data_IF_831715402715
#
_entry.id   IF_831715402715
#
_cell.length_a   1.000
_cell.length_b   1.000
_cell.length_c   1.000
_cell.angle_alpha   90.00
_cell.angle_beta   90.00
_cell.angle_gamma   90.00
#
_symmetry.space_group_name_H-M   'P 1'
#
loop_
_entity.id
_entity.type
_entity.pdbx_description
1 polymer ?
#
# COMPACT_ATOMS: atom_id res chain seq x y z
N UNK A 1 14.27 -9.55 46.28
CA UNK A 1 13.55 -9.95 45.14
C UNK A 1 12.05 -9.13 44.77
N UNK A 2 11.20 -8.72 45.71
CA UNK A 2 9.58 -8.29 44.95
C UNK A 2 9.72 -7.46 43.80
N UNK A 3 10.88 -6.16 43.89
CA UNK A 3 10.96 -5.26 43.34
C UNK A 3 11.75 -5.72 41.88
N UNK A 4 12.68 -6.81 41.92
CA UNK A 4 12.93 -6.71 40.39
C UNK A 4 12.03 -7.35 39.64
N UNK A 5 11.19 -8.25 40.38
CA UNK A 5 10.11 -8.96 39.35
C UNK A 5 9.13 -7.75 38.84
N UNK A 6 9.23 -6.55 39.69
CA UNK A 6 8.14 -5.62 38.96
C UNK A 6 8.85 -5.11 38.03
N UNK A 7 9.83 -4.39 37.97
CA UNK A 7 10.65 -3.71 36.88
C UNK A 7 10.66 -5.06 35.66
N UNK A 8 10.84 -6.00 35.70
CA UNK A 8 10.85 -6.52 34.39
C UNK A 8 9.74 -6.67 34.18
N UNK A 9 8.23 -7.12 34.70
CA UNK A 9 6.93 -6.95 34.05
C UNK A 9 6.76 -5.59 33.38
N UNK A 10 7.22 -4.44 34.01
CA UNK A 10 7.00 -3.41 33.56
C UNK A 10 8.13 -2.67 32.20
N UNK A 11 9.44 -3.49 32.31
CA UNK A 11 9.87 -3.89 31.47
C UNK A 11 9.70 -4.35 30.01
N UNK A 12 8.76 -5.14 30.02
CA UNK A 12 8.80 -6.57 29.07
C UNK A 12 7.15 -5.53 28.64
N UNK A 13 6.23 -5.32 29.13
CA UNK A 13 5.01 -4.30 28.58
C UNK A 13 5.68 -3.48 27.74
N UNK A 14 6.23 -2.29 28.76
CA UNK A 14 6.94 -1.31 27.58
C UNK A 14 7.50 -1.75 26.07
N UNK A 15 8.35 -3.10 26.09
CA UNK A 15 9.01 -3.49 25.18
C UNK A 15 8.06 -4.02 23.86
N UNK A 16 6.68 -4.86 24.44
CA UNK A 16 5.98 -5.04 23.95
C UNK A 16 5.50 -3.90 22.76
N UNK A 17 4.81 -2.83 23.65
CA UNK A 17 4.22 -1.48 23.24
C UNK A 17 5.19 -1.27 22.10
N UNK A 18 6.64 -1.33 22.33
CA UNK A 18 7.16 -0.20 21.61
C UNK A 18 7.46 -1.42 20.19
N UNK A 19 7.53 -2.97 20.39
CA UNK A 19 7.36 -3.89 19.27
C UNK A 19 6.23 -3.52 18.47
N UNK A 20 4.50 -3.48 19.26
CA UNK A 20 3.73 -3.78 18.64
C UNK A 20 3.11 -1.65 18.00
N UNK A 21 3.88 -1.22 18.36
CA UNK A 21 4.27 0.48 17.45
C UNK A 21 4.87 0.41 16.20
N UNK A 22 6.25 -0.45 16.11
CA UNK A 22 7.15 -1.00 15.33
C UNK A 22 6.34 -1.40 14.22
N UNK A 23 6.14 -2.63 14.51
CA UNK A 23 5.18 -3.85 14.28
C UNK A 23 4.11 -3.09 12.82
N UNK A 24 3.58 -1.55 13.86
CA UNK A 24 2.15 -1.19 12.93
C UNK A 24 2.75 0.01 11.87
N UNK A 25 4.18 0.05 11.95
CA UNK A 25 5.11 1.62 11.51
C UNK A 25 5.72 0.95 10.68
N UNK A 26 6.22 -0.14 10.29
CA UNK A 26 6.28 -1.08 9.38
C UNK A 26 5.30 -1.44 8.16
N UNK A 27 4.48 -1.33 9.12
CA UNK A 27 3.00 -1.78 7.41
C UNK A 27 3.30 -1.11 6.11
N UNK A 28 3.47 -1.84 5.17
CA UNK A 28 3.36 -1.26 3.81
C UNK A 28 1.93 -1.75 2.92
N UNK A 29 1.21 -2.40 3.88
CA UNK A 29 -0.25 -2.54 3.37
C UNK A 29 -1.24 -1.85 4.07
N UNK A 30 -2.28 -1.04 3.33
CA UNK A 30 -3.65 -0.59 3.82
C UNK A 30 -4.59 -1.09 3.59
N UNK A 31 -5.59 -1.98 4.96
CA UNK A 31 -7.31 -1.77 4.22
C UNK A 31 -7.86 -0.53 4.13
N UNK A 32 -8.16 0.16 3.10
CA UNK A 32 -9.26 1.45 3.06
C UNK A 32 -10.90 0.55 2.70
N UNK A 33 -11.95 1.25 3.72
CA UNK A 33 -13.43 1.09 3.40
C UNK A 33 -13.68 2.62 2.57
N UNK A 34 -14.47 2.36 1.58
CA UNK A 34 -14.68 3.75 1.64
C UNK A 34 -16.19 3.73 0.85
N UNK A 35 -17.15 4.61 1.13
CA UNK A 35 -18.45 4.73 0.71
C UNK A 35 -19.12 4.12 -0.39
N UNK A 36 -18.18 4.54 -1.55
CA UNK A 36 -18.19 3.90 -2.79
C UNK A 36 -17.03 3.53 -3.75
N UNK A 37 -17.11 2.04 -4.65
CA UNK A 37 -15.92 1.95 -5.23
C UNK A 37 -15.43 3.05 -6.43
N UNK A 38 -16.40 4.60 -6.82
CA UNK A 38 -15.87 5.14 -7.56
C UNK A 38 -14.78 6.49 -6.94
N UNK A 39 -15.06 6.40 -5.45
CA UNK A 39 -13.87 7.41 -5.27
C UNK A 39 -12.57 6.65 -4.44
N UNK A 40 -12.50 5.31 -4.54
CA UNK A 40 -11.32 4.44 -4.49
C UNK A 40 -9.81 4.56 -5.15
N UNK A 41 -9.80 5.33 -6.34
CA UNK A 41 -8.78 5.73 -6.96
C UNK A 41 -8.00 6.73 -6.00
N UNK A 42 -8.73 7.52 -6.41
CA UNK A 42 -7.91 8.96 -5.51
C UNK A 42 -7.92 8.61 -4.17
N UNK A 43 -8.67 7.96 -3.14
CA UNK A 43 -8.57 7.53 -1.87
C UNK A 43 -7.35 6.55 -1.85
N UNK A 44 -7.08 5.54 -2.21
CA UNK A 44 -5.81 4.65 -2.41
C UNK A 44 -4.80 5.14 -2.90
N UNK A 45 -4.27 6.05 -3.98
CA UNK A 45 -3.34 6.89 -4.39
C UNK A 45 -3.03 7.53 -3.33
N UNK A 46 -3.95 8.44 -2.60
CA UNK A 46 -3.67 9.47 -1.16
C UNK A 46 -3.33 8.76 -0.26
N UNK A 47 -3.58 7.73 0.12
CA UNK A 47 -3.48 6.97 1.32
C UNK A 47 -1.43 6.47 1.04
N UNK A 48 -1.27 6.02 -0.01
CA UNK A 48 0.12 5.15 -0.23
C UNK A 48 0.74 6.64 -0.21
N UNK A 49 0.73 7.91 -0.92
CA UNK A 49 1.39 9.11 -1.00
C UNK A 49 1.35 9.64 0.64
N UNK A 50 0.66 9.52 1.52
CA UNK A 50 0.60 9.76 2.56
C UNK A 50 1.59 9.14 3.07
N UNK A 51 1.83 7.65 3.19
CA UNK A 51 2.44 6.26 3.41
C UNK A 51 4.11 6.65 3.07
N UNK A 52 4.23 7.46 2.25
CA UNK A 52 5.68 8.09 1.50
C UNK A 52 5.95 8.99 2.69
N UNK A 53 5.30 10.11 3.24
CA UNK A 53 5.21 11.67 3.44
C UNK A 53 5.22 11.24 5.54
N UNK A 54 4.37 10.79 5.62
CA UNK A 54 4.47 10.16 7.22
C UNK A 54 5.57 8.96 7.49
N UNK A 55 6.73 9.49 7.17
CA UNK A 55 7.80 9.04 8.28
C UNK A 55 9.30 8.82 8.07
N UNK A 56 9.75 9.20 8.98
CA UNK A 56 11.10 8.95 9.21
C UNK A 56 11.84 7.40 8.93
N UNK A 57 10.92 6.47 8.39
CA UNK A 57 11.33 5.81 8.00
C UNK A 57 11.15 5.86 6.48
N UNK A 58 12.07 5.67 5.04
CA UNK A 58 11.89 5.85 3.98
C UNK A 58 11.52 4.53 3.40
N UNK A 59 9.77 4.22 3.68
CA UNK A 59 8.93 2.82 2.79
C UNK A 59 9.22 3.45 1.35
N UNK A 60 9.88 1.90 1.15
CA UNK A 60 10.19 1.90 -0.46
C UNK A 60 9.16 1.84 -1.52
N UNK A 61 8.09 1.30 -0.58
CA UNK A 61 6.34 -0.05 -1.05
C UNK A 61 5.33 0.58 -0.63
N UNK A 62 4.60 0.71 -1.29
CA UNK A 62 2.86 1.09 -0.53
C UNK A 62 1.70 0.73 -0.88
N UNK A 63 0.69 -0.13 0.10
CA UNK A 63 -0.19 -0.91 -0.74
C UNK A 63 -1.88 -0.61 -0.15
N UNK A 64 -2.35 -0.13 -1.08
CA UNK A 64 -3.94 0.01 -0.43
C UNK A 64 -5.01 -0.52 -1.05
N UNK A 65 -5.56 -1.74 -0.38
CA UNK A 65 -6.72 -2.61 -0.71
C UNK A 65 -8.23 -1.91 -0.97
N UNK A 66 -8.80 -1.66 -1.17
CA UNK A 66 -10.06 -0.53 -1.05
C UNK A 66 -11.37 -1.78 -1.16
N UNK A 67 -12.19 -1.37 -0.19
CA UNK A 67 -13.40 -1.86 -0.17
C UNK A 67 -14.56 -1.27 0.11
N UNK A 68 -15.78 -1.67 -0.27
CA UNK A 68 -17.27 -0.64 -0.46
C UNK A 68 -18.20 -1.42 0.13
N UNK A 69 -18.40 -1.37 2.15
CA UNK A 69 -18.94 -2.88 2.37
C UNK A 69 -18.02 -4.17 2.47
N UNK A 70 -18.58 -5.23 1.86
CA UNK A 70 -17.85 -6.38 1.87
C UNK A 70 -17.07 -6.51 0.88
N UNK A 71 -17.63 -5.85 -0.31
CA UNK A 71 -17.02 -5.90 -1.69
C UNK A 71 -15.62 -5.32 -1.75
N UNK A 72 -14.55 -6.08 -2.70
CA UNK A 72 -13.53 -5.36 -2.73
C UNK A 72 -13.20 -4.36 -3.91
N UNK A 73 -13.04 -3.26 -4.20
CA UNK A 73 -13.38 -2.76 -5.22
C UNK A 73 -12.27 -2.16 -6.02
N UNK A 74 -10.81 -2.04 -5.12
CA UNK A 74 -9.85 -1.66 -5.68
C UNK A 74 -8.34 -2.04 -5.18
N UNK A 75 -7.43 -2.60 -6.11
CA UNK A 75 -5.97 -2.71 -5.64
C UNK A 75 -5.12 -2.13 -6.22
N UNK A 76 -4.48 -0.91 -5.14
CA UNK A 76 -3.43 -0.41 -5.77
C UNK A 76 -2.14 -0.94 -5.01
N UNK A 77 -0.80 -1.08 -5.38
CA UNK A 77 0.67 -1.06 -4.96
C UNK A 77 1.33 -0.38 -5.74
N UNK A 78 2.20 0.93 -4.91
CA UNK A 78 3.14 1.64 -5.56
C UNK A 78 4.51 1.22 -5.10
N UNK A 79 5.73 0.65 -5.67
CA UNK A 79 6.97 0.39 -5.71
C UNK A 79 7.80 1.61 -5.91
N UNK A 80 7.80 2.39 -5.00
CA UNK A 80 9.20 4.22 -4.97
C UNK A 80 10.38 3.49 -5.80
N UNK A 81 11.10 2.35 -5.26
CA UNK A 81 12.32 2.06 -5.54
C UNK A 81 12.50 1.67 -7.41
N UNK A 82 11.33 1.14 -7.59
CA UNK A 82 11.36 0.49 -8.87
C UNK A 82 10.50 1.48 -9.73
N UNK A 83 9.56 2.66 -9.02
CA UNK A 83 8.81 3.64 -9.72
C UNK A 83 7.72 2.84 -11.19
N UNK A 84 7.45 1.74 -10.02
CA UNK A 84 6.13 0.72 -10.48
C UNK A 84 4.22 0.85 -9.79
N UNK A 85 3.67 1.03 -10.57
CA UNK A 85 2.28 1.27 -10.34
C UNK A 85 1.51 0.06 -10.53
N UNK A 86 1.45 -0.96 -9.51
CA UNK A 86 0.29 -2.27 -10.12
C UNK A 86 -1.28 -1.58 -9.46
N UNK A 87 -1.95 -2.31 -10.40
CA UNK A 87 -3.60 -1.54 -10.26
C UNK A 87 -4.32 -2.74 -10.56
N UNK A 88 -5.41 -3.31 -9.78
CA UNK A 88 -6.41 -4.17 -10.68
C UNK A 88 -8.15 -3.27 -9.44
N UNK A 89 -8.60 -2.94 -10.46
CA UNK A 89 -10.15 -2.54 -10.29
C UNK A 89 -11.36 -3.89 -10.50
N UNK A 90 -10.57 -5.01 -10.26
CA UNK A 90 -11.76 -6.27 -10.65
C UNK A 90 -10.37 -7.33 -9.61
N UNK A 91 -10.40 -7.44 -8.55
CA UNK A 91 -9.84 -8.27 -8.15
C UNK A 91 -9.96 -9.80 -8.20
N UNK A 92 -11.71 -10.04 -8.39
CA UNK A 92 -11.70 -11.57 -8.44
C UNK A 92 -11.69 -11.66 -10.07
N UNK A 93 -11.42 -11.23 -10.86
CA UNK A 93 -11.14 -11.25 -12.11
C UNK A 93 -9.38 -11.75 -12.19
N UNK A 94 -8.82 -11.60 -11.31
CA UNK A 94 -7.45 -12.17 -11.27
C UNK A 94 -6.53 -11.02 -12.08
N UNK A 95 -7.43 -9.53 -12.69
CA UNK A 95 -6.53 -8.72 -13.70
C UNK A 95 -5.29 -7.65 -12.64
N UNK A 96 -4.13 -7.44 -13.10
CA UNK A 96 -3.54 -6.54 -12.69
C UNK A 96 -2.48 -5.87 -13.92
N UNK A 97 -2.49 -4.75 -13.97
CA UNK A 97 -2.16 -3.94 -14.47
C UNK A 97 -1.09 -3.65 -13.84
N UNK A 98 0.66 -3.37 -14.60
CA UNK A 98 1.80 -2.73 -13.87
C UNK A 98 1.99 -2.03 -14.97
N UNK A 99 2.22 -0.74 -14.31
CA UNK A 99 3.11 0.29 -15.41
C UNK A 99 4.11 1.21 -14.83
N UNK A 100 4.88 1.71 -15.55
CA UNK A 100 5.99 2.55 -14.83
C UNK A 100 5.45 3.85 -14.69
N UNK A 101 5.93 4.23 -13.16
CA UNK A 101 5.45 5.54 -12.80
C UNK A 101 6.25 6.19 -12.09
N UNK A 102 6.73 7.17 -12.73
CA UNK A 102 8.05 8.23 -12.31
C UNK A 102 7.48 8.76 -10.74
N UNK A 103 8.10 8.80 -9.42
CA UNK A 103 7.47 9.50 -8.05
C UNK A 103 6.95 10.61 -8.73
N UNK A 104 7.55 11.62 -9.08
CA UNK A 104 6.41 12.98 -9.79
C UNK A 104 5.38 12.66 -10.24
N UNK A 105 5.39 11.62 -11.08
CA UNK A 105 3.84 11.34 -11.86
C UNK A 105 3.06 10.92 -11.09
N UNK A 106 3.20 10.14 -9.61
CA UNK A 106 2.92 9.33 -9.10
C UNK A 106 2.19 9.88 -7.60
N UNK A 107 3.16 11.39 -7.36
CA UNK A 107 2.68 12.62 -6.57
C UNK A 107 1.41 13.21 -7.14
N UNK A 108 1.52 13.86 -8.54
CA UNK A 108 0.56 13.93 -9.44
C UNK A 108 -0.38 13.87 -9.18
N UNK A 109 -0.73 12.47 -9.66
CA UNK A 109 -1.96 11.50 -9.61
C UNK A 109 -2.72 11.65 -8.32
N UNK A 110 -1.51 11.06 -6.89
CA UNK A 110 -2.09 11.25 -5.82
C UNK A 110 -3.13 12.99 -5.36
N UNK A 111 -2.54 13.89 -5.92
CA UNK A 111 -2.78 15.20 -5.28
C UNK A 111 -4.32 15.09 -6.27
N UNK A 112 -4.26 14.76 -7.29
CA UNK A 112 -5.72 14.91 -8.27
C UNK A 112 -6.84 13.83 -7.35
N UNK A 113 -8.34 14.10 -7.51
CA UNK A 113 -9.10 13.74 -7.38
C UNK A 113 -9.85 12.52 -7.98
N UNK A 114 -9.25 11.63 -8.72
CA UNK A 114 -9.43 10.66 -9.95
C UNK A 114 -10.46 9.49 -9.33
N UNK A 115 -11.39 9.30 -10.19
CA UNK A 115 -12.47 8.25 -9.67
C UNK A 115 -11.17 7.03 -10.81
N UNK A 116 -12.08 5.66 -10.15
CA UNK A 116 -11.34 4.63 -10.63
C UNK A 116 -11.63 4.49 -11.65
N UNK A 117 -12.44 4.46 -12.50
CA UNK A 117 -12.65 4.23 -13.69
C UNK A 117 -11.76 5.69 -14.55
N UNK A 118 -11.25 6.45 -14.35
CA UNK A 118 -10.40 7.79 -15.14
C UNK A 118 -9.17 7.00 -14.09
N UNK A 119 -8.90 6.48 -13.50
CA UNK A 119 -7.77 5.92 -13.15
C UNK A 119 -7.11 4.61 -14.12
N UNK A 120 -8.44 3.81 -13.78
CA UNK A 120 -8.32 2.78 -14.89
C UNK A 120 -7.96 2.92 -16.44
N UNK A 121 -8.34 4.03 -16.78
CA UNK A 121 -7.88 4.45 -18.37
C UNK A 121 -6.66 5.22 -18.57
N UNK A 122 -6.54 5.95 -17.19
CA UNK A 122 -5.10 6.53 -17.32
C UNK A 122 -4.00 5.33 -17.01
N UNK A 123 -4.25 4.49 -16.81
CA UNK A 123 -3.40 3.01 -16.52
C UNK A 123 -3.18 2.85 -18.07
N UNK A 124 -4.10 2.66 -18.79
CA UNK A 124 -3.67 2.24 -20.21
C UNK A 124 -2.84 3.32 -20.97
N UNK A 125 -2.73 4.22 -20.71
CA UNK A 125 -1.80 5.56 -20.95
C UNK A 125 -0.37 5.23 -20.90
N UNK A 126 -0.49 4.46 -20.02
CA UNK A 126 0.93 4.83 -19.22
C UNK A 126 1.75 3.56 -19.96
N UNK A 127 3.66 3.04 -20.02
CA UNK A 127 4.04 2.64 -20.82
C UNK A 127 3.33 0.75 -19.86
N UNK A 128 2.71 0.06 -20.56
CA UNK A 128 2.99 -1.36 -19.38
C UNK A 128 4.18 -1.95 -19.20
N UNK A 129 4.43 -2.71 -18.36
CA UNK A 129 5.37 -3.55 -17.84
C UNK A 129 5.33 -4.77 -18.10
N UNK A 130 5.41 -5.25 -18.94
CA UNK A 130 5.13 -7.13 -18.88
C UNK A 130 6.40 -7.04 -17.65
N UNK A 131 5.32 -7.67 -16.38
CA UNK A 131 6.35 -8.39 -15.19
C UNK A 131 6.79 -9.90 -15.71
N UNK A 132 7.57 -9.67 -16.20
CA UNK A 132 8.33 -11.47 -15.83
C UNK A 132 7.81 -11.92 -14.53
N UNK A 133 8.61 -13.00 -14.06
CA UNK A 133 8.43 -13.26 -12.97
C UNK A 133 9.49 -12.41 -11.62
N UNK A 134 10.52 -11.74 -11.83
CA UNK A 134 11.34 -10.98 -11.32
C UNK A 134 10.46 -9.48 -10.68
N UNK A 135 9.58 -9.10 -11.18
CA UNK A 135 9.12 -7.89 -10.74
C UNK A 135 8.38 -8.65 -9.53
N UNK A 136 8.06 -8.05 -7.97
CA UNK A 136 7.01 -8.44 -7.50
C UNK A 136 6.45 -7.51 -7.24
N UNK A 137 5.22 -8.07 -7.56
CA UNK A 137 4.03 -7.20 -8.13
C UNK A 137 3.08 -7.58 -6.70
N UNK A 138 3.10 -8.47 -6.23
CA UNK A 138 2.18 -8.78 -4.67
C UNK A 138 2.57 -9.63 -3.66
N UNK A 139 2.80 -9.45 -2.48
CA UNK A 139 2.85 -10.10 -1.30
C UNK A 139 3.38 -11.31 -1.10
N UNK A 140 3.25 -11.98 -2.44
CA UNK A 140 3.78 -13.65 -2.39
C UNK A 140 4.83 -13.87 -2.85
N UNK A 141 5.46 -12.84 -3.71
CA UNK A 141 6.69 -13.13 -4.25
C UNK A 141 7.88 -12.55 -2.62
N UNK A 142 7.40 -12.19 -1.86
CA UNK A 142 7.86 -12.35 -0.53
C UNK A 142 7.39 -13.33 0.56
N UNK A 143 7.93 -14.81 -0.04
CA UNK A 143 7.90 -15.93 1.16
C UNK A 143 9.06 -16.68 0.65
N UNK A 144 10.64 -16.57 0.80
CA UNK A 144 11.37 -17.33 0.82
C UNK A 144 11.48 -18.98 1.37
N UNK A 145 11.03 -19.74 0.63
CA UNK A 145 11.17 -21.24 1.03
C UNK A 145 11.70 -21.59 -0.92
#
# INVERSE_FOLDING_TARGET
MKFVKKGLVIGSIFLLIVFFAWSFLMRNTVRLDVDNCESAGYQSLNRIHDMFNQDWLSHSYGEAITYSGDQRCLFINYNRTHEILSFGSDPTSGWIRHSRLSQQQFDSLAAQRITTDSLTKLMFSFPSIDTGPEIPTRLMDFNPL
#
